data_IF_548907168960
#
_entry.id   IF_548907168960
#
_cell.length_a   1.000
_cell.length_b   1.000
_cell.length_c   1.000
_cell.angle_alpha   90.00
_cell.angle_beta   90.00
_cell.angle_gamma   90.00
#
_symmetry.space_group_name_H-M   'P 1'
#
loop_
_entity.id
_entity.type
_entity.pdbx_description
1 polymer ?
#
# COMPACT_ATOMS: atom_id res chain seq x y z
N UNK A 1 -59.24 0.00 -36.04
CA UNK A 1 -58.67 -1.14 -34.92
C UNK A 1 -57.38 -1.31 -35.00
N UNK A 2 -56.40 -0.24 -34.57
CA UNK A 2 -54.78 -0.20 -35.17
C UNK A 2 -54.22 0.84 -33.96
N UNK A 3 -54.37 0.98 -32.96
CA UNK A 3 -53.74 1.45 -31.78
C UNK A 3 -52.65 1.05 -31.13
N UNK A 4 -52.91 -0.37 -31.06
CA UNK A 4 -52.13 -1.46 -30.19
C UNK A 4 -50.52 -1.12 -30.60
N UNK A 5 -50.33 -1.38 -32.08
CA UNK A 5 -49.24 -1.85 -32.38
C UNK A 5 -47.77 -0.78 -32.32
N UNK A 6 -48.56 0.83 -32.29
CA UNK A 6 -47.34 1.47 -31.83
C UNK A 6 -47.45 2.32 -30.38
N UNK A 7 -48.29 1.53 -29.44
CA UNK A 7 -48.02 1.06 -28.04
C UNK A 7 -46.98 0.59 -27.67
N UNK A 8 -47.29 -0.86 -28.15
CA UNK A 8 -46.53 -2.08 -27.99
C UNK A 8 -44.98 -1.52 -28.00
N UNK A 9 -44.50 -0.85 -29.57
CA UNK A 9 -43.34 -0.70 -29.47
C UNK A 9 -42.64 0.32 -28.69
N UNK A 10 -43.13 1.46 -28.66
CA UNK A 10 -42.85 2.43 -27.32
C UNK A 10 -42.43 1.47 -25.87
N UNK A 11 -43.13 0.91 -25.65
CA UNK A 11 -42.97 0.22 -24.35
C UNK A 11 -41.63 -0.69 -24.54
N UNK A 12 -41.31 -1.42 -25.23
CA UNK A 12 -40.19 -2.27 -25.76
C UNK A 12 -39.03 -1.17 -25.93
N UNK A 13 -39.18 -0.56 -26.54
CA UNK A 13 -37.90 0.72 -26.57
C UNK A 13 -37.94 1.00 -25.23
N UNK A 14 -38.72 1.86 -24.38
CA UNK A 14 -38.59 1.98 -22.85
C UNK A 14 -37.82 0.95 -21.96
N UNK A 15 -38.31 -0.29 -22.44
CA UNK A 15 -37.84 -1.78 -21.51
C UNK A 15 -36.26 -1.88 -21.97
N UNK A 16 -35.78 -1.81 -23.25
CA UNK A 16 -34.55 -2.11 -23.35
C UNK A 16 -33.57 -0.64 -23.10
N UNK A 17 -34.40 0.55 -23.23
CA UNK A 17 -33.63 2.03 -22.84
C UNK A 17 -33.50 1.28 -20.86
N UNK A 18 -34.45 1.18 -20.14
CA UNK A 18 -34.15 1.01 -18.97
C UNK A 18 -33.67 -0.26 -18.64
N UNK A 19 -33.32 -1.42 -19.30
CA UNK A 19 -32.04 -2.37 -19.37
C UNK A 19 -30.74 -2.00 -19.22
N UNK A 20 -30.46 -1.20 -20.33
CA UNK A 20 -28.95 -1.02 -20.59
C UNK A 20 -28.74 0.40 -19.56
N UNK A 21 -29.71 0.88 -19.06
CA UNK A 21 -29.65 1.50 -17.96
C UNK A 21 -28.79 1.43 -16.26
N UNK A 22 -29.66 -0.14 -16.22
CA UNK A 22 -29.58 -0.42 -15.17
C UNK A 22 -28.42 -1.43 -15.31
N UNK A 23 -27.96 -2.01 -16.17
CA UNK A 23 -26.83 -2.72 -16.73
C UNK A 23 -25.41 -1.84 -16.51
N UNK A 24 -25.43 -0.28 -17.07
CA UNK A 24 -24.48 0.63 -16.85
C UNK A 24 -24.20 1.31 -15.50
N UNK A 25 -25.52 1.51 -14.60
CA UNK A 25 -25.61 1.71 -12.91
C UNK A 25 -24.80 0.44 -12.61
N UNK A 26 -25.00 -0.87 -13.09
CA UNK A 26 -24.32 -2.13 -12.13
C UNK A 26 -22.97 -2.29 -12.12
N UNK A 27 -22.48 -1.62 -13.46
CA UNK A 27 -21.18 -1.69 -13.97
C UNK A 27 -20.44 -1.01 -13.25
N UNK A 28 -20.92 0.92 -13.05
CA UNK A 28 -20.51 1.86 -12.66
C UNK A 28 -20.15 1.35 -11.12
N UNK A 29 -20.95 1.01 -10.24
CA UNK A 29 -21.37 0.33 -8.85
C UNK A 29 -20.21 -0.58 -8.48
N UNK A 30 -19.64 -1.77 -9.45
CA UNK A 30 -18.83 -2.90 -9.46
C UNK A 30 -17.59 -1.50 -9.48
N UNK A 31 -17.39 -0.97 -10.64
CA UNK A 31 -16.08 -0.08 -10.54
C UNK A 31 -15.54 0.73 -9.91
N UNK A 32 -16.92 1.07 -9.02
CA UNK A 32 -16.19 1.93 -7.97
C UNK A 32 -15.95 0.75 -6.66
N UNK A 33 -16.68 0.03 -6.03
CA UNK A 33 -15.95 -0.41 -5.59
C UNK A 33 -15.10 -1.39 -5.30
N UNK A 34 -14.49 -1.62 -6.89
CA UNK A 34 -13.16 -2.38 -7.17
C UNK A 34 -12.24 -0.79 -6.78
N UNK A 35 -12.52 0.19 -6.93
CA UNK A 35 -11.22 1.50 -6.80
C UNK A 35 -11.65 1.49 -5.39
N UNK A 36 -12.36 1.74 -4.90
CA UNK A 36 -12.48 1.64 -3.34
C UNK A 36 -11.74 0.86 -2.36
N UNK A 37 -11.38 -0.32 -2.95
CA UNK A 37 -11.11 -1.94 -2.44
C UNK A 37 -9.63 -1.61 -2.49
N UNK A 38 -8.96 -1.22 -3.83
CA UNK A 38 -7.74 -0.74 -4.60
C UNK A 38 -7.41 0.49 -3.58
N UNK A 39 -8.03 1.19 -3.67
CA UNK A 39 -7.32 2.83 -2.42
C UNK A 39 -7.21 2.11 -1.08
N UNK A 40 -8.27 1.26 -0.78
CA UNK A 40 -7.78 0.94 0.70
C UNK A 40 -6.74 0.33 1.06
N UNK A 41 -6.84 -0.80 -0.08
CA UNK A 41 -5.51 -2.21 -0.09
C UNK A 41 -4.33 -1.00 -0.20
N UNK A 42 -4.23 -0.03 -1.20
CA UNK A 42 -3.00 1.03 -1.19
C UNK A 42 -2.08 1.60 -0.24
N UNK A 43 -3.59 2.23 0.51
CA UNK A 43 -3.40 3.17 2.01
C UNK A 43 -2.47 2.23 2.89
N UNK A 44 -2.97 0.79 2.95
CA UNK A 44 -2.70 -0.01 4.26
C UNK A 44 -0.46 -0.06 3.92
N UNK A 45 0.14 -0.29 2.26
CA UNK A 45 0.98 -0.23 1.81
C UNK A 45 1.68 0.97 1.47
N UNK A 46 1.15 2.14 2.16
CA UNK A 46 1.52 3.37 1.89
C UNK A 46 3.30 3.34 2.64
N UNK A 47 4.24 2.88 2.16
CA UNK A 47 5.61 2.95 2.58
C UNK A 47 6.10 4.47 3.81
N UNK A 48 5.93 3.71 4.96
CA UNK A 48 6.89 5.05 6.24
C UNK A 48 7.91 5.56 5.16
N UNK A 49 7.33 7.22 5.40
CA UNK A 49 8.20 8.32 4.65
C UNK A 49 9.67 7.92 5.57
N UNK A 50 10.64 8.10 4.62
CA UNK A 50 12.48 8.07 5.38
C UNK A 50 12.30 9.36 6.44
N UNK A 51 13.48 8.50 7.59
CA UNK A 51 13.64 8.77 8.67
C UNK A 51 15.15 9.97 8.43
N UNK A 52 14.78 11.02 8.30
CA UNK A 52 15.84 12.06 8.32
C UNK A 52 16.94 12.53 9.87
N UNK A 53 16.21 11.93 10.67
CA UNK A 53 17.08 11.96 12.22
C UNK A 53 17.33 13.50 12.54
N UNK A 54 15.83 14.18 12.08
CA UNK A 54 15.75 15.56 12.34
C UNK A 54 15.02 15.39 13.78
N UNK A 55 15.40 16.49 14.84
CA UNK A 55 15.05 16.45 16.30
C UNK A 55 13.23 16.75 15.89
N UNK A 56 12.59 17.08 15.26
CA UNK A 56 11.15 17.08 14.37
C UNK A 56 10.55 16.39 14.32
N UNK A 57 11.24 15.12 13.98
CA UNK A 57 10.82 13.93 13.60
C UNK A 57 10.19 12.81 14.58
N UNK A 58 8.96 12.72 14.92
CA UNK A 58 8.45 11.53 15.90
C UNK A 58 9.49 10.34 15.43
N UNK A 59 10.43 9.78 16.49
CA UNK A 59 10.92 8.57 16.36
C UNK A 59 9.87 7.56 16.47
N UNK A 60 9.70 7.96 17.83
CA UNK A 60 8.54 7.06 18.24
C UNK A 60 7.39 6.03 16.82
N UNK A 61 6.70 6.94 16.43
CA UNK A 61 6.03 7.09 15.36
C UNK A 61 6.18 6.28 13.74
N UNK A 62 7.76 7.10 13.89
CA UNK A 62 8.10 6.04 12.99
C UNK A 62 8.60 4.58 13.13
N UNK A 63 8.81 4.15 13.95
CA UNK A 63 9.14 2.57 14.61
C UNK A 63 8.33 2.10 14.75
N UNK A 64 6.83 2.54 14.62
CA UNK A 64 5.78 2.08 14.91
C UNK A 64 5.18 1.66 13.06
N UNK A 65 5.20 2.62 12.99
CA UNK A 65 5.09 2.33 11.14
C UNK A 65 6.05 1.71 10.42
N UNK A 66 6.76 1.90 10.70
CA UNK A 66 7.95 0.58 9.78
C UNK A 66 7.54 -1.23 10.50
N UNK A 67 7.14 -0.88 11.38
CA UNK A 67 6.93 -2.38 12.49
C UNK A 67 5.73 -2.80 11.93
N UNK A 68 4.56 -2.06 11.46
CA UNK A 68 3.87 -2.43 11.13
C UNK A 68 3.53 -2.15 9.61
N UNK A 69 4.55 -1.90 8.55
CA UNK A 69 4.69 -2.32 7.38
C UNK A 69 5.53 -3.70 7.16
N UNK A 70 6.17 -3.73 8.01
CA UNK A 70 7.38 -4.78 7.77
C UNK A 70 6.59 -6.42 8.89
N UNK A 71 5.11 -6.07 9.44
CA UNK A 71 4.02 -6.75 10.22
C UNK A 71 4.48 -8.25 9.19
N UNK A 72 4.75 -8.96 8.12
CA UNK A 72 4.38 -10.00 7.62
C UNK A 72 5.98 -10.73 7.36
N UNK A 73 7.32 -9.47 7.61
CA UNK A 73 8.35 -9.76 8.27
C UNK A 73 8.47 -10.50 8.78
N UNK A 74 8.16 -10.59 10.24
CA UNK A 74 8.18 -10.24 11.69
C UNK A 74 9.71 -11.97 11.51
N UNK A 75 9.07 -13.14 10.77
CA UNK A 75 10.42 -13.87 11.68
C UNK A 75 11.42 -13.71 11.05
N UNK A 76 12.00 -12.78 9.68
CA UNK A 76 13.08 -12.33 9.59
C UNK A 76 13.38 -10.92 10.68
N UNK A 77 12.46 -10.39 11.49
CA UNK A 77 12.85 -9.67 12.58
C UNK A 77 13.82 -10.35 13.81
N UNK A 78 13.47 -11.81 14.09
CA UNK A 78 14.08 -12.93 14.96
C UNK A 78 15.12 -13.40 14.47
N UNK A 79 15.51 -13.36 12.86
CA UNK A 79 16.43 -14.36 12.58
C UNK A 79 17.83 -13.81 12.84
N UNK A 80 18.70 -14.26 13.17
CA UNK A 80 20.72 -13.91 13.92
C UNK A 80 20.77 -14.03 12.30
N UNK A 81 20.40 -12.61 11.33
CA UNK A 81 20.55 -12.37 10.28
C UNK A 81 20.57 -10.69 10.19
N UNK A 82 21.65 -9.89 9.15
CA UNK A 82 21.34 -8.71 8.59
C UNK A 82 20.38 -8.09 7.43
N UNK A 83 19.60 -9.34 7.23
CA UNK A 83 18.76 -8.96 6.06
C UNK A 83 17.59 -7.74 6.46
N UNK A 84 17.38 -8.53 7.59
CA UNK A 84 16.12 -7.48 8.24
C UNK A 84 16.53 -6.50 8.46
N UNK A 85 17.91 -5.48 8.95
CA UNK A 85 18.54 -4.31 9.13
C UNK A 85 18.59 -3.68 8.10
N UNK A 86 19.55 -4.74 6.83
CA UNK A 86 19.32 -4.48 5.40
C UNK A 86 17.70 -3.71 4.82
N UNK A 87 16.99 -4.56 5.12
CA UNK A 87 15.53 -3.81 4.60
C UNK A 87 15.24 -2.43 5.18
N UNK A 88 15.21 -2.62 6.78
CA UNK A 88 15.35 -1.38 7.27
C UNK A 88 15.76 -0.25 6.89
N UNK A 89 17.17 -0.32 6.39
CA UNK A 89 18.01 0.62 5.83
C UNK A 89 17.49 1.71 4.94
N UNK A 90 16.80 0.79 4.14
CA UNK A 90 15.90 1.96 3.02
C UNK A 90 14.84 2.84 3.40
N UNK A 91 14.26 2.78 4.44
CA UNK A 91 14.00 3.88 5.21
C UNK A 91 14.58 5.09 5.94
N UNK A 92 15.79 5.05 5.89
CA UNK A 92 16.60 5.93 6.39
C UNK A 92 17.07 6.75 5.54
N UNK A 93 16.78 7.80 5.76
CA UNK A 93 17.10 9.33 5.49
C UNK A 93 18.95 9.76 5.31
N UNK A 94 19.44 10.56 4.92
CA UNK A 94 21.13 10.47 4.51
C UNK A 94 22.05 10.76 6.35
N UNK A 95 21.16 10.95 6.94
CA UNK A 95 21.77 11.57 8.49
C UNK A 95 21.79 10.09 9.19
N UNK A 96 21.07 9.52 9.67
CA UNK A 96 20.72 8.37 10.46
C UNK A 96 21.31 7.26 8.82
N UNK A 97 21.26 7.25 7.81
CA UNK A 97 21.67 6.14 6.87
C UNK A 97 23.31 6.80 6.72
N UNK A 98 24.09 7.49 6.60
CA UNK A 98 25.85 7.30 7.10
C UNK A 98 25.61 7.23 8.51
N UNK A 99 25.04 7.57 9.50
CA UNK A 99 25.63 6.77 10.76
C UNK A 99 25.62 5.32 10.98
N UNK A 100 24.67 4.46 10.52
CA UNK A 100 24.23 3.36 9.74
C UNK A 100 25.58 2.36 9.38
N UNK A 101 25.98 2.86 8.13
CA UNK A 101 26.69 2.75 7.07
C UNK A 101 28.10 2.93 8.61
N UNK A 102 28.28 3.87 8.69
CA UNK A 102 29.96 3.71 9.98
C UNK A 102 29.87 2.82 11.04
N UNK A 103 28.47 2.63 11.52
CA UNK A 103 28.47 1.68 12.18
C UNK A 103 28.93 0.39 11.98
N UNK A 104 28.39 0.00 10.58
CA UNK A 104 28.31 -1.15 9.65
C UNK A 104 29.61 -1.53 9.65
N UNK A 105 30.47 -1.02 9.45
CA UNK A 105 32.20 -0.72 8.88
C UNK A 105 32.75 -0.90 10.34
N UNK A 106 32.32 -0.80 11.36
CA UNK A 106 33.03 -0.54 13.12
C UNK A 106 32.81 -2.09 13.10
N UNK A 107 31.40 -2.74 13.21
CA UNK A 107 30.90 -3.71 13.70
C UNK A 107 31.67 -5.20 12.62
N UNK A 108 32.05 -4.96 11.36
CA UNK A 108 32.47 -5.64 10.54
C UNK A 108 34.66 -5.70 11.10
N UNK A 109 34.73 -4.97 11.11
CA UNK A 109 36.24 -4.71 11.84
C UNK A 109 36.15 -5.71 13.20
N UNK A 110 35.57 -5.15 14.39
CA UNK A 110 35.48 -6.10 15.38
C UNK A 110 35.37 -7.45 15.46
N UNK A 111 34.98 -8.19 14.38
CA UNK A 111 34.59 -9.27 13.94
C UNK A 111 35.89 -10.03 13.35
N UNK A 112 36.54 -9.46 12.52
CA UNK A 112 37.90 -9.92 11.75
C UNK A 112 38.85 -9.51 13.26
N UNK A 113 39.32 -9.10 14.29
CA UNK A 113 40.11 -9.15 15.41
C UNK A 113 39.78 -10.01 16.34
N UNK A 114 38.75 -10.81 16.72
CA UNK A 114 38.36 -12.03 17.24
C UNK A 114 38.72 -13.55 16.30
N UNK A 115 38.96 -13.66 15.17
CA UNK A 115 39.47 -14.92 14.55
C UNK A 115 41.13 -15.07 14.67
#
# INVERSE_FOLDING_TARGET
MEETNAQTLGDVFAAITHQQTDFQTMMQRQFTQIEARIDALTSRFSAPQPNHGKLSEDLELWFFAIGQFYADFHPLMTEESSLFAIMISCHLGSTPMNWYRQLSLECDATDTTKS
#
